data_IF_327380699626
#
_entry.id   IF_327380699626
#
_cell.length_a   1.000
_cell.length_b   1.000
_cell.length_c   1.000
_cell.angle_alpha   90.00
_cell.angle_beta   90.00
_cell.angle_gamma   90.00
#
_symmetry.space_group_name_H-M   'P 1'
#
loop_
_entity.id
_entity.type
_entity.pdbx_description
1 polymer ?
#
# COMPACT_ATOMS: atom_id res chain seq x y z
N UNK A 1 11.68 -3.55 2.00
CA UNK A 1 10.76 -3.91 0.74
C UNK A 1 11.08 -2.38 -0.35
N UNK A 2 11.78 -2.13 -1.80
CA UNK A 2 11.38 -1.47 -2.12
C UNK A 2 10.11 -1.45 -3.00
N UNK A 3 8.72 -0.45 -2.73
CA UNK A 3 7.86 -0.43 -3.54
C UNK A 3 7.59 0.54 -4.62
N UNK A 4 7.54 0.61 -6.02
CA UNK A 4 7.73 1.03 -7.03
C UNK A 4 6.82 2.64 -7.04
N UNK A 5 7.03 3.78 -7.14
CA UNK A 5 6.14 5.38 -6.92
C UNK A 5 4.97 4.87 -7.39
N UNK A 6 4.32 4.58 -8.49
CA UNK A 6 3.19 4.01 -8.92
C UNK A 6 2.40 3.45 -7.54
N UNK A 7 2.96 2.35 -7.22
CA UNK A 7 2.21 1.72 -5.68
C UNK A 7 2.29 2.63 -4.37
N UNK A 8 2.84 3.48 -4.43
CA UNK A 8 3.03 4.37 -3.17
C UNK A 8 1.61 5.53 -3.37
N UNK A 9 1.73 5.94 -4.62
CA UNK A 9 0.54 6.01 -5.07
C UNK A 9 -0.69 6.07 -4.73
N UNK A 10 -1.45 4.65 -5.15
CA UNK A 10 -2.27 3.67 -4.66
C UNK A 10 -2.38 4.06 -3.38
N UNK A 11 -1.64 3.52 -2.59
CA UNK A 11 -1.42 3.20 -1.02
C UNK A 11 -2.23 4.32 -0.45
N UNK A 12 -1.35 5.55 -0.67
CA UNK A 12 -1.40 7.09 -0.27
C UNK A 12 -2.93 7.14 -0.53
N UNK A 13 -3.80 7.01 -1.59
CA UNK A 13 -4.99 7.20 -1.43
C UNK A 13 -6.03 6.52 -0.89
N UNK A 14 -5.54 5.40 -0.88
CA UNK A 14 -6.20 4.32 0.39
C UNK A 14 -6.00 5.07 1.80
N UNK A 15 -5.22 4.97 2.36
CA UNK A 15 -4.86 5.43 3.16
C UNK A 15 -5.50 7.17 3.64
N UNK A 16 -5.65 7.75 2.77
CA UNK A 16 -6.46 9.26 2.72
C UNK A 16 -8.08 9.00 2.35
N UNK A 17 -8.63 8.10 1.76
CA UNK A 17 -10.06 7.80 1.57
C UNK A 17 -10.45 7.20 3.14
N UNK A 18 -9.48 6.63 3.95
CA UNK A 18 -10.03 5.67 5.01
C UNK A 18 -9.92 6.86 6.21
N UNK A 19 -9.13 7.84 6.07
CA UNK A 19 -8.60 8.79 7.31
C UNK A 19 -7.37 7.73 8.27
N UNK A 20 -6.22 6.02 7.21
CA UNK A 20 -5.68 5.88 7.94
C UNK A 20 -4.45 6.22 7.71
N UNK A 21 -3.60 5.98 9.21
CA UNK A 21 -2.39 6.47 9.41
C UNK A 21 -1.30 5.18 8.76
N UNK A 22 -1.93 3.64 8.64
CA UNK A 22 -0.57 2.75 8.29
C UNK A 22 -2.07 2.03 7.46
N UNK A 23 -1.27 0.92 7.23
CA UNK A 23 -1.48 -0.04 6.53
C UNK A 23 -0.56 -1.56 6.69
N UNK A 24 -1.14 -2.52 7.08
CA UNK A 24 -0.66 -4.12 7.13
C UNK A 24 -0.67 -4.69 5.20
N UNK A 25 0.53 -4.49 5.30
CA UNK A 25 0.67 -5.41 3.92
C UNK A 25 1.18 -7.18 4.12
N UNK A 26 0.54 -7.44 3.32
CA UNK A 26 0.71 -8.95 3.17
C UNK A 26 1.36 -9.64 1.66
N UNK A 27 2.16 -10.40 1.71
CA UNK A 27 2.85 -10.32 0.22
C UNK A 27 2.01 -12.17 0.13
N UNK A 28 0.97 -12.04 -0.63
CA UNK A 28 0.91 -13.25 -1.21
C UNK A 28 1.48 -13.57 -2.42
N UNK A 29 2.40 -14.41 -2.13
CA UNK A 29 3.48 -15.52 -3.68
C UNK A 29 2.68 -16.47 -3.88
N UNK A 30 1.95 -16.22 -5.18
CA UNK A 30 1.97 -17.97 -5.66
C UNK A 30 3.10 -18.18 -6.10
N UNK A 31 4.27 -19.11 -5.41
CA UNK A 31 5.01 -19.83 -5.62
C UNK A 31 4.98 -20.77 -7.06
#
# INVERSE_FOLDING_TARGET
MNISDKAKGYIQGILNEHNASNIKIFIAGMG
#
